data_IF_694256587538
#
_entry.id   IF_694256587538
#
_cell.length_a   1.000
_cell.length_b   1.000
_cell.length_c   1.000
_cell.angle_alpha   90.00
_cell.angle_beta   90.00
_cell.angle_gamma   90.00
#
_symmetry.space_group_name_H-M   'P 1'
#
loop_
_entity.id
_entity.type
_entity.pdbx_description
1 polymer ?
#
# COMPACT_ATOMS: atom_id res chain seq x y z
N UNK A 1 -23.64 -24.81 5.70
CA UNK A 1 -24.39 -25.11 4.51
C UNK A 1 -23.78 -24.95 2.99
N UNK A 2 -23.36 -26.05 1.98
CA UNK A 2 -23.25 -25.62 1.03
C UNK A 2 -23.95 -26.40 -0.23
N UNK A 3 -24.31 -25.67 -1.03
CA UNK A 3 -25.36 -25.82 -2.40
C UNK A 3 -24.50 -25.60 -3.28
N UNK A 4 -24.20 -26.22 -4.53
CA UNK A 4 -23.55 -26.25 -5.62
C UNK A 4 -23.16 -27.46 -6.26
N UNK A 5 -21.77 -27.74 -7.22
CA UNK A 5 -21.58 -28.92 -7.81
C UNK A 5 -20.82 -29.48 -7.31
N UNK A 6 -20.99 -30.68 -6.71
CA UNK A 6 -19.85 -31.90 -6.60
C UNK A 6 -19.54 -33.17 -7.51
N UNK A 7 -18.15 -33.28 -7.24
CA UNK A 7 -17.74 -34.47 -7.97
C UNK A 7 -16.60 -35.44 -6.82
N UNK A 8 -17.28 -36.67 -6.95
CA UNK A 8 -16.25 -37.61 -6.21
C UNK A 8 -16.55 -37.21 -4.51
N UNK A 9 -17.85 -36.72 -4.21
CA UNK A 9 -18.34 -36.62 -2.89
C UNK A 9 -17.42 -34.71 -2.06
N UNK A 10 -16.58 -34.02 -3.39
CA UNK A 10 -16.38 -33.09 -2.99
C UNK A 10 -16.80 -32.18 -3.70
N UNK A 11 -16.92 -30.94 -3.16
CA UNK A 11 -17.25 -29.36 -3.78
C UNK A 11 -16.45 -28.93 -5.04
N UNK A 12 -17.15 -28.90 -5.87
CA UNK A 12 -15.96 -29.19 -7.39
C UNK A 12 -17.03 -28.28 -8.31
N UNK A 13 -16.40 -26.97 -9.16
CA UNK A 13 -17.20 -26.11 -9.85
C UNK A 13 -17.46 -24.85 -9.22
N UNK A 14 -19.05 -24.61 -9.92
CA UNK A 14 -19.35 -23.17 -8.67
C UNK A 14 -20.68 -23.68 -7.69
N UNK A 15 -20.30 -23.03 -6.57
CA UNK A 15 -21.05 -23.39 -5.86
C UNK A 15 -20.67 -22.16 -4.47
N UNK A 16 -22.03 -22.30 -3.02
CA UNK A 16 -21.96 -21.31 -2.64
C UNK A 16 -22.27 -22.00 -0.90
N UNK A 17 -21.58 -21.64 -0.10
CA UNK A 17 -21.46 -21.92 1.52
C UNK A 17 -21.87 -20.56 1.97
N UNK A 18 -22.37 -21.25 3.35
CA UNK A 18 -23.17 -20.24 4.03
C UNK A 18 -22.81 -20.71 5.46
N UNK A 19 -21.82 -20.22 6.14
CA UNK A 19 -21.95 -20.31 7.37
C UNK A 19 -22.47 -19.38 8.36
N UNK A 20 -22.45 -19.21 9.72
CA UNK A 20 -23.06 -17.98 10.69
C UNK A 20 -21.88 -16.64 10.55
N UNK A 21 -20.56 -16.78 9.99
CA UNK A 21 -19.55 -15.84 9.86
C UNK A 21 -19.22 -15.34 8.46
N UNK A 22 -19.61 -16.24 7.17
CA UNK A 22 -18.93 -16.25 6.14
C UNK A 22 -19.81 -16.36 4.96
N UNK A 23 -20.01 -15.88 3.91
CA UNK A 23 -20.94 -16.40 3.03
C UNK A 23 -19.89 -16.17 1.83
N UNK A 24 -19.56 -17.58 1.16
CA UNK A 24 -18.88 -17.45 -0.02
C UNK A 24 -19.50 -18.18 -1.01
N UNK A 25 -19.78 -17.40 -2.24
CA UNK A 25 -19.90 -17.61 -3.45
C UNK A 25 -19.10 -17.97 -5.01
N UNK A 26 -18.83 -18.80 -5.04
CA UNK A 26 -17.74 -18.64 -6.48
C UNK A 26 -17.09 -20.13 -6.95
N UNK A 27 -16.67 -20.70 -7.50
CA UNK A 27 -15.43 -21.54 -7.66
C UNK A 27 -14.95 -22.59 -6.83
N UNK A 28 -14.93 -23.68 -6.85
CA UNK A 28 -14.28 -24.66 -6.04
C UNK A 28 -14.12 -25.80 -6.63
N UNK A 29 -12.59 -26.76 -6.25
CA UNK A 29 -11.82 -27.57 -6.16
C UNK A 29 -11.36 -28.54 -5.13
N UNK A 30 -11.83 -29.62 -4.98
CA UNK A 30 -11.22 -30.44 -3.67
C UNK A 30 -12.08 -29.41 -2.60
N UNK A 31 -12.70 -29.40 -2.55
CA UNK A 31 -13.94 -28.62 -1.35
C UNK A 31 -13.26 -27.42 -0.32
N UNK A 32 -12.40 -26.69 -1.75
CA UNK A 32 -11.56 -25.80 -1.51
C UNK A 32 -12.08 -24.58 -2.64
N UNK A 33 -11.84 -23.25 -2.05
CA UNK A 33 -12.13 -22.26 -2.64
C UNK A 33 -10.78 -22.30 -3.83
N UNK A 34 -11.38 -22.29 -5.12
CA UNK A 34 -10.04 -21.88 -6.32
C UNK A 34 -10.78 -21.44 -7.44
N UNK A 35 -10.37 -20.32 -7.93
CA UNK A 35 -11.16 -20.06 -8.99
C UNK A 35 -11.49 -18.77 -8.59
N UNK A 36 -12.74 -17.67 -9.37
CA UNK A 36 -12.71 -16.39 -9.22
C UNK A 36 -14.07 -17.06 -8.26
N UNK A 37 -14.26 -15.90 -7.38
CA UNK A 37 -15.33 -15.31 -6.26
C UNK A 37 -15.78 -14.61 -5.06
N UNK A 38 -16.86 -14.72 -4.20
CA UNK A 38 -17.25 -13.23 -3.94
C UNK A 38 -16.87 -13.92 -2.48
N UNK A 39 -16.51 -13.25 -1.08
CA UNK A 39 -16.53 -13.89 -0.10
C UNK A 39 -17.17 -12.15 0.52
N UNK A 40 -18.18 -12.90 1.59
CA UNK A 40 -19.02 -11.57 2.57
C UNK A 40 -19.30 -12.16 3.60
N UNK A 41 -18.63 -11.23 4.68
CA UNK A 41 -18.68 -11.05 6.08
C UNK A 41 -19.91 -11.39 6.89
N UNK A 42 -20.19 -11.25 8.10
CA UNK A 42 -21.28 -11.00 8.67
C UNK A 42 -21.19 -9.25 9.09
N UNK A 43 -19.70 -8.87 9.26
CA UNK A 43 -19.48 -7.29 9.18
C UNK A 43 -20.23 -6.68 8.44
N UNK A 44 -20.99 -6.90 6.84
CA UNK A 44 -20.19 -6.50 5.62
C UNK A 44 -19.60 -6.23 5.07
N UNK A 45 -18.34 -7.01 5.33
CA UNK A 45 -17.12 -6.55 4.67
C UNK A 45 -17.23 -7.66 3.28
N UNK A 46 -16.74 -7.30 1.92
CA UNK A 46 -16.67 -7.85 0.37
C UNK A 46 -15.39 -8.37 0.24
N UNK A 47 -14.96 -9.29 -0.42
CA UNK A 47 -13.92 -9.82 -1.22
C UNK A 47 -14.09 -9.89 -2.04
N UNK A 48 -14.33 -9.63 -3.59
CA UNK A 48 -14.51 -10.27 -4.82
C UNK A 48 -12.88 -10.49 -5.70
N UNK A 49 -12.81 -11.73 -5.99
CA UNK A 49 -11.18 -11.93 -6.59
C UNK A 49 -11.17 -13.55 -6.63
N UNK A 50 -10.08 -13.71 -7.02
CA UNK A 50 -9.42 -14.60 -7.07
C UNK A 50 -8.65 -15.57 -6.05
N UNK A 51 -9.16 -16.75 -6.02
CA UNK A 51 -8.90 -17.91 -4.78
C UNK A 51 -7.98 -18.62 -5.37
N UNK A 52 -7.01 -19.30 -4.77
CA UNK A 52 -6.10 -20.67 -4.54
C UNK A 52 -5.88 -21.45 -3.38
N UNK A 53 -6.59 -22.44 -3.54
CA UNK A 53 -6.56 -23.79 -2.36
C UNK A 53 -7.49 -22.95 -0.97
N UNK A 54 -8.12 -22.26 -1.19
CA UNK A 54 -8.65 -21.24 0.46
C UNK A 54 -8.22 -20.35 0.09
N UNK A 55 -7.16 -19.42 -0.04
CA UNK A 55 -6.79 -18.27 0.33
C UNK A 55 -6.63 -17.62 -1.13
N UNK A 56 -6.89 -16.21 -0.60
CA UNK A 56 -7.19 -14.76 -1.94
C UNK A 56 -5.71 -14.86 -2.37
N UNK A 57 -5.61 -14.31 -3.63
CA UNK A 57 -4.36 -14.55 -4.71
C UNK A 57 -4.80 -13.92 -5.70
N UNK A 58 -3.69 -13.44 -6.77
CA UNK A 58 -4.15 -12.98 -8.15
C UNK A 58 -4.43 -11.68 -7.86
N UNK A 59 -5.17 -10.83 -8.52
CA UNK A 59 -5.86 -9.91 -8.51
C UNK A 59 -7.73 -9.80 -7.96
N UNK A 60 -7.57 -8.76 -6.84
CA UNK A 60 -9.19 -8.74 -6.72
C UNK A 60 -9.05 -7.15 -5.95
N UNK A 61 -10.91 -6.90 -4.94
CA UNK A 61 -11.25 -5.83 -4.13
C UNK A 61 -11.53 -6.16 -3.34
N UNK A 62 -11.29 -5.60 -2.01
CA UNK A 62 -11.49 -5.89 -0.55
C UNK A 62 -12.54 -4.61 -0.56
N UNK A 63 -13.32 -4.56 -0.28
CA UNK A 63 -14.52 -3.39 0.43
C UNK A 63 -14.49 -3.64 2.14
N UNK A 64 -14.33 -3.02 3.01
CA UNK A 64 -14.30 -3.57 4.28
C UNK A 64 -16.03 -2.40 5.03
N UNK A 65 -16.56 -2.84 6.18
CA UNK A 65 -17.52 -2.59 6.66
C UNK A 65 -17.73 -0.99 6.66
N UNK A 66 -16.27 -0.33 6.91
CA UNK A 66 -16.42 1.35 7.13
C UNK A 66 -16.41 1.86 5.96
N UNK A 67 -16.65 1.31 4.20
CA UNK A 67 -16.36 1.98 3.10
C UNK A 67 -15.03 2.15 2.59
N UNK A 68 -13.54 1.36 2.99
CA UNK A 68 -12.30 1.35 2.84
C UNK A 68 -11.89 0.53 1.88
N UNK A 69 -11.57 0.78 0.88
CA UNK A 69 -10.97 -0.24 0.24
C UNK A 69 -9.45 -0.76 0.03
N UNK A 70 -9.49 -1.75 -0.58
CA UNK A 70 -8.49 -2.17 -1.52
C UNK A 70 -8.98 -2.83 -3.28
N UNK A 71 -8.10 -2.62 -3.69
CA UNK A 71 -8.02 -2.96 -5.35
C UNK A 71 -6.59 -3.15 -6.03
N UNK A 72 -6.22 -4.58 -6.11
CA UNK A 72 -4.92 -4.49 -6.79
C UNK A 72 -4.46 -6.56 -6.43
N UNK A 73 -3.02 -6.48 -5.96
CA UNK A 73 -2.89 -8.04 -6.06
C UNK A 73 -2.63 -8.82 -5.42
N UNK A 74 -3.16 -9.94 -4.53
CA UNK A 74 -3.45 -10.61 -3.57
C UNK A 74 -2.39 -11.65 -3.55
N UNK A 75 -1.63 -12.25 -2.33
CA UNK A 75 -0.86 -13.23 -2.10
C UNK A 75 -1.45 -14.05 -0.90
N UNK A 76 -1.59 -15.38 -0.77
CA UNK A 76 -2.08 -15.76 0.81
C UNK A 76 -2.47 -14.96 1.32
N UNK A 77 -3.54 -14.48 0.70
CA UNK A 77 -4.80 -13.41 1.72
C UNK A 77 -3.96 -12.27 2.50
N UNK A 78 -3.01 -11.38 1.74
CA UNK A 78 -2.22 -10.82 1.66
C UNK A 78 -2.66 -9.74 0.61
N UNK A 79 -2.22 -8.14 0.70
CA UNK A 79 -2.19 -7.23 0.16
C UNK A 79 -0.80 -7.35 -0.62
N UNK A 80 -0.34 -7.76 -1.54
CA UNK A 80 1.13 -8.19 -1.87
C UNK A 80 1.16 -7.49 -3.68
N UNK A 81 2.22 -7.14 -4.32
CA UNK A 81 2.48 -6.52 -5.43
C UNK A 81 1.81 -5.12 -5.68
N UNK A 82 1.13 -4.66 -6.75
CA UNK A 82 0.53 -3.79 -7.23
C UNK A 82 -0.91 -3.60 -6.34
N UNK A 83 -1.40 -2.26 -5.96
CA UNK A 83 -2.46 -2.10 -5.32
C UNK A 83 -2.50 -0.69 -5.25
N UNK A 84 -4.16 -0.49 -4.97
CA UNK A 84 -4.48 0.89 -4.52
C UNK A 84 -5.29 0.27 -3.25
N UNK A 85 -5.40 1.11 -2.03
CA UNK A 85 -6.11 1.29 -1.21
C UNK A 85 -6.65 2.59 -0.89
N UNK A 86 -8.01 3.06 -0.33
CA UNK A 86 -8.54 4.35 -0.10
C UNK A 86 -9.19 4.13 1.34
N UNK A 87 -8.61 4.81 1.74
CA UNK A 87 -9.36 4.73 3.37
C UNK A 87 -10.41 5.53 3.37
N UNK A 88 -11.39 5.17 4.24
CA UNK A 88 -12.46 6.06 4.64
C UNK A 88 -12.17 7.54 4.44
N UNK A 89 -11.72 8.10 5.22
CA UNK A 89 -11.12 9.41 5.71
C UNK A 89 -10.71 10.20 4.00
N UNK A 90 -10.85 9.82 3.06
CA UNK A 90 -10.46 9.85 1.63
C UNK A 90 -8.79 9.90 1.46
N UNK A 91 -8.08 9.44 2.24
CA UNK A 91 -6.52 9.12 1.86
C UNK A 91 -6.62 8.13 1.22
N UNK A 92 -5.40 8.48 -0.40
CA UNK A 92 -5.40 7.30 -1.30
C UNK A 92 -3.67 6.87 -1.11
N UNK A 93 -3.54 5.64 -1.02
CA UNK A 93 -2.14 4.91 -1.73
C UNK A 93 -2.09 4.19 -2.81
N UNK A 94 -1.45 4.40 -3.86
CA UNK A 94 -1.08 3.04 -5.26
C UNK A 94 0.21 3.13 -5.39
N UNK A 95 0.47 1.95 -5.23
CA UNK A 95 2.10 1.65 -5.34
C UNK A 95 2.22 -0.10 -4.74
N UNK A 96 3.31 -0.42 -4.77
CA UNK A 96 4.21 -1.24 -4.09
C UNK A 96 3.35 -2.18 -2.72
N UNK A 97 2.91 -2.89 -2.46
CA UNK A 97 2.63 -4.13 -1.14
C UNK A 97 3.48 -5.16 -0.92
N UNK A 98 3.88 -5.59 -0.18
CA UNK A 98 4.39 -6.64 0.43
C UNK A 98 3.88 -7.18 1.71
N UNK A 99 3.18 -8.26 1.92
CA UNK A 99 2.69 -9.05 3.13
C UNK A 99 1.85 -7.53 3.65
N UNK A 100 0.95 -7.32 3.32
CA UNK A 100 -0.01 -5.90 3.51
C UNK A 100 0.71 -4.42 4.66
N UNK A 101 1.86 -4.47 3.95
CA UNK A 101 3.21 -3.49 4.10
C UNK A 101 2.61 -2.48 2.99
N UNK A 102 3.11 -1.56 3.09
CA UNK A 102 3.50 -0.35 1.93
C UNK A 102 5.33 -0.64 2.31
N UNK A 103 5.77 -0.92 0.66
CA UNK A 103 6.99 -0.99 0.44
C UNK A 103 7.10 -0.98 -1.15
N UNK A 104 8.66 -0.37 -1.51
CA UNK A 104 8.68 -0.15 -2.69
C UNK A 104 8.47 1.27 -3.14
N UNK A 105 7.53 1.37 -4.47
CA UNK A 105 7.61 2.87 -4.58
C UNK A 105 5.97 3.23 -5.34
N UNK A 106 5.61 4.29 -4.49
CA UNK A 106 4.19 4.37 -4.85
C UNK A 106 3.70 5.74 -4.38
N UNK A 107 2.83 6.24 -4.52
CA UNK A 107 2.08 7.64 -4.61
C UNK A 107 0.92 7.21 -3.36
N UNK A 108 1.45 8.66 -2.34
CA UNK A 108 0.43 8.78 -0.85
C UNK A 108 0.32 10.08 -1.24
N UNK A 109 -1.66 10.44 -1.60
CA UNK A 109 -2.36 11.25 -1.23
C UNK A 109 -3.22 11.58 0.23
N UNK A 110 -3.02 12.82 0.77
CA UNK A 110 -4.30 13.12 1.81
C UNK A 110 -4.91 14.04 1.34
N UNK A 111 -6.10 14.18 1.79
CA UNK A 111 -7.19 14.87 1.62
C UNK A 111 -7.23 16.36 1.64
N UNK A 112 -6.30 16.56 2.75
CA UNK A 112 -5.60 18.14 2.64
C UNK A 112 -5.09 18.63 1.57
N UNK A 113 -4.67 17.68 0.49
CA UNK A 113 -3.82 18.24 -0.76
C UNK A 113 -2.64 17.79 -0.70
N UNK A 114 -1.88 17.92 0.29
CA UNK A 114 -0.81 16.74 0.41
C UNK A 114 -0.49 15.56 -0.21
N UNK A 115 0.97 15.47 -1.05
CA UNK A 115 0.97 14.16 -1.47
C UNK A 115 2.25 14.04 -1.64
N UNK A 116 2.83 12.15 -1.45
CA UNK A 116 4.25 11.70 -1.61
C UNK A 116 3.86 10.96 -2.79
N UNK A 117 5.20 11.01 -3.39
CA UNK A 117 5.83 10.30 -4.34
C UNK A 117 7.31 9.62 -4.22
N UNK A 118 7.25 8.68 -4.00
CA UNK A 118 8.81 7.86 -3.76
C UNK A 118 8.77 6.48 -3.13
N UNK A 119 9.87 6.55 -2.66
CA UNK A 119 10.49 5.13 -1.73
C UNK A 119 9.63 4.42 -0.46
N UNK A 120 9.49 3.53 -0.38
CA UNK A 120 8.87 3.42 1.03
C UNK A 120 9.62 1.90 1.47
N UNK A 121 9.76 1.65 2.60
CA UNK A 121 10.04 0.79 3.58
C UNK A 121 9.25 -0.02 4.98
N UNK A 122 8.62 -1.13 4.96
CA UNK A 122 7.83 -1.11 6.28
C UNK A 122 6.58 0.07 6.55
N UNK A 123 5.80 0.41 5.28
CA UNK A 123 4.67 1.86 5.85
C UNK A 123 5.46 2.98 6.16
N UNK A 124 6.91 3.22 6.01
CA UNK A 124 7.51 4.37 6.19
C UNK A 124 8.34 4.61 4.82
N UNK A 125 8.40 6.38 4.77
CA UNK A 125 8.90 6.74 3.34
C UNK A 125 10.35 6.36 3.82
N UNK A 126 11.19 5.62 2.76
CA UNK A 126 12.68 5.28 3.29
C UNK A 126 13.22 5.36 1.96
N UNK A 127 14.25 5.74 1.12
CA UNK A 127 14.77 6.37 -0.09
C UNK A 127 14.32 7.29 -0.34
N UNK A 128 14.65 7.84 -1.86
CA UNK A 128 14.11 8.75 -2.34
C UNK A 128 12.50 9.41 -2.45
N UNK A 129 12.21 10.23 -2.54
CA UNK A 129 11.01 10.59 -2.66
C UNK A 129 11.15 12.42 -2.72
N UNK A 130 9.67 12.80 -3.06
CA UNK A 130 9.10 13.82 -3.73
C UNK A 130 7.62 14.03 -2.40
N UNK A 131 7.88 15.30 -1.68
CA UNK A 131 6.87 15.25 -1.20
C UNK A 131 6.16 16.88 -1.33
N UNK A 132 4.80 16.86 -1.72
CA UNK A 132 4.20 18.10 -2.17
C UNK A 132 3.23 18.49 -0.85
N UNK A 133 3.41 19.81 -0.19
CA UNK A 133 2.67 21.02 0.73
C UNK A 133 1.41 20.72 -0.03
N UNK A 134 0.37 20.69 0.67
CA UNK A 134 -1.00 21.42 0.50
C UNK A 134 -0.94 22.99 -0.45
N UNK A 135 0.23 23.52 0.58
CA UNK A 135 0.56 25.24 -0.16
C UNK A 135 1.51 25.38 -1.08
N UNK A 136 1.84 24.14 -1.89
CA UNK A 136 2.64 24.51 -2.72
C UNK A 136 4.28 23.73 -2.51
N UNK A 137 4.66 24.23 -1.54
CA UNK A 137 5.66 23.66 -0.73
C UNK A 137 5.88 22.73 -1.52
N UNK A 138 7.69 22.35 -1.84
CA UNK A 138 7.98 20.72 -2.48
C UNK A 138 9.49 20.26 -1.70
N UNK A 139 9.54 19.66 -0.95
CA UNK A 139 10.83 18.56 -1.15
C UNK A 139 10.92 17.79 -2.17
N UNK A 140 11.87 17.69 -2.22
CA UNK A 140 12.43 16.34 -2.92
C UNK A 140 14.11 16.14 -2.72
N UNK A 141 13.91 14.82 -2.00
CA UNK A 141 15.34 13.91 -1.67
C UNK A 141 15.42 12.96 -0.76
N UNK A 142 16.31 12.50 0.05
CA UNK A 142 16.03 11.20 0.82
C UNK A 142 15.03 11.54 1.58
N UNK A 143 14.85 10.49 2.60
CA UNK A 143 13.59 9.99 3.72
C UNK A 143 14.67 8.90 4.46
N UNK A 144 14.41 8.64 5.46
CA UNK A 144 14.55 7.69 6.37
C UNK A 144 13.58 7.48 7.87
N UNK A 145 12.89 6.20 7.77
CA UNK A 145 12.18 6.26 8.65
C UNK A 145 11.23 7.19 8.84
N UNK A 146 10.43 7.77 7.46
CA UNK A 146 9.46 8.51 7.58
C UNK A 146 9.97 10.39 7.60
N UNK A 147 11.31 10.18 7.54
CA UNK A 147 11.77 11.89 7.56
C UNK A 147 12.60 12.15 6.89
N UNK A 148 12.71 13.26 6.92
CA UNK A 148 13.46 13.74 5.57
C UNK A 148 15.07 13.89 6.13
N UNK A 149 16.07 13.00 5.08
CA UNK A 149 17.40 12.57 6.04
C UNK A 149 18.62 12.29 5.12
N UNK A 150 19.53 13.12 4.81
CA UNK A 150 20.35 13.21 3.94
C UNK A 150 20.08 14.27 3.29
N UNK A 151 20.59 14.14 1.73
CA UNK A 151 20.62 15.45 0.76
C UNK A 151 19.09 15.42 0.04
N UNK A 152 19.17 16.69 -0.38
CA UNK A 152 17.49 17.52 -0.94
C UNK A 152 17.07 18.43 -1.53
N UNK A 153 16.43 18.54 -1.83
CA UNK A 153 16.04 20.63 -2.15
C UNK A 153 14.75 20.85 -1.91
N UNK A 154 14.50 21.98 -1.85
CA UNK A 154 13.16 22.78 -1.40
C UNK A 154 13.01 23.59 -2.00
N UNK A 155 11.50 23.60 -2.85
CA UNK A 155 11.24 24.65 -3.81
C UNK A 155 10.70 26.00 -2.70
N UNK A 156 11.52 27.05 -3.04
CA UNK A 156 11.07 28.52 -2.37
C UNK A 156 10.18 28.69 -3.09
N UNK A 157 8.82 29.27 -2.95
CA UNK A 157 7.58 29.92 -3.51
C UNK A 157 7.63 30.88 -3.50
N UNK A 158 8.47 32.10 -2.94
CA UNK A 158 8.43 32.95 -2.82
C UNK A 158 9.40 33.70 -3.61
N UNK A 159 11.04 32.68 -3.74
CA UNK A 159 12.11 33.62 -4.36
C UNK A 159 11.75 32.54 -6.01
N UNK A 160 10.69 31.73 -5.77
CA UNK A 160 10.82 30.49 -7.07
C UNK A 160 12.12 29.76 -7.40
N UNK A 161 12.28 29.41 -6.70
CA UNK A 161 13.72 28.38 -7.01
C UNK A 161 14.23 27.20 -6.11
N UNK A 162 14.68 26.35 -6.29
CA UNK A 162 15.01 25.37 -5.54
C UNK A 162 16.27 25.87 -4.46
N UNK A 163 16.21 25.07 -3.54
CA UNK A 163 17.57 25.30 -2.26
C UNK A 163 18.09 24.03 -1.85
N UNK A 164 18.79 23.88 -2.35
CA UNK A 164 19.85 22.43 -1.80
C UNK A 164 20.16 22.78 -0.75
N UNK A 165 20.22 21.50 0.25
CA UNK A 165 20.51 20.92 1.83
C UNK A 165 20.28 19.84 2.30
N UNK A 166 20.80 19.92 3.34
CA UNK A 166 20.83 18.59 4.25
C UNK A 166 19.99 18.23 4.86
N UNK A 167 19.43 17.03 5.96
CA UNK A 167 18.85 16.79 6.48
C UNK A 167 18.84 15.95 7.57
N UNK A 168 18.73 16.11 8.62
CA UNK A 168 18.86 14.90 9.66
C UNK A 168 17.35 15.20 10.62
N UNK A 169 16.74 13.65 10.20
CA UNK A 169 15.74 13.92 11.19
C UNK A 169 14.52 14.38 11.20
N UNK A 170 14.61 15.03 10.19
CA UNK A 170 13.35 16.00 9.48
C UNK A 170 13.55 17.56 10.10
N UNK A 171 15.11 17.61 10.29
CA UNK A 171 15.26 19.26 10.58
C UNK A 171 16.32 19.04 9.41
N UNK A 172 16.20 20.66 8.66
CA UNK A 172 17.20 21.37 7.49
C UNK A 172 18.90 21.59 8.70
N UNK A 173 19.96 21.07 8.68
CA UNK A 173 20.77 21.09 9.03
C UNK A 173 21.77 22.53 8.22
N UNK A 174 22.37 23.26 9.11
CA UNK A 174 23.50 24.47 8.20
C UNK A 174 24.67 23.60 7.89
N UNK A 175 24.81 24.00 6.80
CA UNK A 175 26.32 23.19 5.76
C UNK A 175 27.25 23.59 6.79
N UNK A 176 27.50 22.58 7.76
CA UNK A 176 29.16 22.81 8.07
C UNK A 176 30.06 21.97 7.41
N UNK A 177 30.44 22.66 6.21
CA UNK A 177 30.92 22.11 4.84
C UNK A 177 32.46 21.27 5.46
N UNK A 178 32.84 21.98 7.05
CA UNK A 178 33.77 20.77 7.66
C UNK A 178 33.75 19.73 8.41
N UNK A 179 32.86 19.10 8.38
CA UNK A 179 31.98 17.85 8.86
C UNK A 179 32.28 16.85 7.35
N UNK A 180 32.13 17.32 6.30
CA UNK A 180 31.66 16.09 5.28
C UNK A 180 33.53 15.74 4.34
N UNK A 181 34.49 17.02 4.80
CA UNK A 181 35.42 16.23 4.16
C UNK A 181 36.26 15.80 5.32
N UNK A 182 35.95 15.62 6.43
CA UNK A 182 36.88 14.26 7.29
C UNK A 182 36.40 12.71 7.08
N UNK A 183 35.14 13.05 6.67
CA UNK A 183 34.63 11.14 6.25
C UNK A 183 35.25 10.77 5.34
N UNK A 184 35.92 11.19 4.25
CA UNK A 184 36.46 10.68 2.91
C UNK A 184 37.96 10.72 3.21
N UNK A 185 38.59 11.75 4.24
CA UNK A 185 39.98 11.03 5.01
C UNK A 185 40.50 10.04 5.57
N UNK A 186 39.04 9.56 6.22
CA UNK A 186 38.96 8.44 6.97
C UNK A 186 39.18 7.32 6.82
N UNK A 187 38.43 6.98 5.29
CA UNK A 187 38.60 5.73 4.49
C UNK A 187 39.47 5.59 3.49
#
# INVERSE_FOLDING_TARGET
MYEGNWVDNRANGFGKYISEEVVYEGEWKNDKQDGKGTETWEDGSIYIGEFKRGQKTGQGKFIYNDGSNYVGSFFNNNFHGKGKYIWIDGREYEGDWKFNKIEGKGIFKWNDGRKYSGEYKDDKKDGYGVFEWANGKIYKGFWKNGKQNGEGEIYDIINKKWIKGFWKDGKKIKNNKNEFQKKEEEQ
#
